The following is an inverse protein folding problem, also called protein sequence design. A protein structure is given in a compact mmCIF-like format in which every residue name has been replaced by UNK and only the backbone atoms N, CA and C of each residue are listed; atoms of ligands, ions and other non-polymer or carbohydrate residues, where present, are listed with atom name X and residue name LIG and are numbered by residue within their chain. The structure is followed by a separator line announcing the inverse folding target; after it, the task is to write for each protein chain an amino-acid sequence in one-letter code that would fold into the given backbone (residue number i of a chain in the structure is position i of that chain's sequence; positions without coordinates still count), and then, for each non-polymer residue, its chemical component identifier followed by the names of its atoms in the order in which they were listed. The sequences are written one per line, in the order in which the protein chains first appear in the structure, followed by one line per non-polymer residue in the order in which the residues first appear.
data_IF_351725825831
#
_entry.id   IF_351725825831
#
_cell.length_a   1.000
_cell.length_b   1.000
_cell.length_c   1.000
_cell.angle_alpha   90.00
_cell.angle_beta   90.00
_cell.angle_gamma   90.00
#
_symmetry.space_group_name_H-M   'P 1'
#
loop_
_entity.id
_entity.type
_entity.pdbx_description
1 polymer ?
#
# COMPACT_ATOMS: atom_id res chain seq x y z
N UNK A 1 -29.99 24.00 -18.38
CA UNK A 1 -30.97 23.15 -18.49
C UNK A 1 -30.44 21.78 -18.88
N UNK A 2 -30.80 20.99 -17.82
CA UNK A 2 -30.42 19.56 -17.78
C UNK A 2 -31.16 18.76 -18.67
N UNK A 3 -30.41 17.61 -19.91
CA UNK A 3 -31.33 16.69 -20.02
C UNK A 3 -31.14 15.30 -19.44
N UNK A 4 -31.71 14.66 -19.19
CA UNK A 4 -31.60 13.24 -18.39
C UNK A 4 -32.29 12.58 -19.63
N UNK A 5 -31.73 11.20 -19.35
CA UNK A 5 -32.23 9.98 -20.14
C UNK A 5 -31.18 8.69 -20.54
N UNK A 6 -31.69 7.67 -20.33
CA UNK A 6 -31.25 6.24 -20.67
C UNK A 6 -31.00 6.24 -22.24
N UNK A 7 -29.28 5.77 -22.33
CA UNK A 7 -29.13 5.33 -23.95
C UNK A 7 -28.16 4.13 -23.64
N UNK A 8 -27.87 3.42 -24.80
CA UNK A 8 -26.62 2.84 -25.09
C UNK A 8 -25.35 3.47 -25.47
N UNK A 9 -24.42 3.01 -25.17
CA UNK A 9 -22.99 3.62 -25.62
C UNK A 9 -23.10 4.02 -27.25
N UNK A 10 -23.52 3.13 -27.77
CA UNK A 10 -24.26 3.58 -29.58
C UNK A 10 -24.81 4.92 -29.47
N UNK A 11 -25.49 4.56 -29.11
CA UNK A 11 -26.36 5.70 -29.76
C UNK A 11 -26.08 6.93 -28.85
N UNK A 12 -24.88 7.58 -27.66
CA UNK A 12 -24.35 8.39 -27.88
C UNK A 12 -23.24 9.05 -29.12
N UNK A 13 -23.39 8.50 -29.91
CA UNK A 13 -22.58 9.07 -31.57
C UNK A 13 -23.43 8.97 -31.98
N UNK A 14 -24.70 8.57 -32.43
CA UNK A 14 -25.85 8.85 -33.48
C UNK A 14 -27.34 9.90 -33.35
N UNK A 15 -27.53 9.80 -31.62
CA UNK A 15 -28.19 10.64 -31.30
C UNK A 15 -28.06 12.44 -31.71
N UNK A 16 -29.06 13.13 -32.33
CA UNK A 16 -28.75 14.42 -32.56
C UNK A 16 -28.40 15.51 -31.26
N UNK A 17 -29.29 15.19 -30.44
CA UNK A 17 -28.70 15.53 -28.66
C UNK A 17 -27.49 15.84 -28.37
N UNK A 18 -26.86 14.95 -28.89
CA UNK A 18 -26.03 14.75 -27.97
C UNK A 18 -24.41 15.50 -28.86
N UNK A 19 -25.14 15.81 -29.98
CA UNK A 19 -24.27 17.04 -30.80
C UNK A 19 -24.24 18.76 -30.25
N UNK A 20 -25.79 18.79 -30.07
CA UNK A 20 -25.89 19.88 -29.34
C UNK A 20 -25.53 20.21 -27.87
N UNK A 21 -25.82 19.06 -27.13
CA UNK A 21 -24.98 19.66 -25.46
C UNK A 21 -24.08 19.87 -25.59
N UNK A 22 -23.91 21.10 -24.59
CA UNK A 22 -22.45 21.77 -24.47
C UNK A 22 -21.18 20.97 -23.60
N UNK A 23 -21.90 20.24 -22.62
CA UNK A 23 -21.75 19.13 -21.66
C UNK A 23 -22.41 17.70 -21.67
N UNK A 24 -21.65 16.70 -21.73
CA UNK A 24 -21.85 15.57 -21.71
C UNK A 24 -21.32 14.27 -20.48
N UNK A 25 -22.86 14.50 -18.87
CA UNK A 25 -22.01 12.95 -18.11
C UNK A 25 -22.47 11.80 -18.38
N UNK A 26 -21.93 10.62 -18.84
CA UNK A 26 -23.01 9.45 -18.61
C UNK A 26 -21.83 8.39 -17.56
N UNK A 27 -23.20 8.07 -16.88
CA UNK A 27 -23.12 7.50 -15.78
C UNK A 27 -23.70 6.01 -16.29
N UNK A 28 -23.12 5.05 -15.83
CA UNK A 28 -23.58 3.36 -16.19
C UNK A 28 -22.98 2.69 -14.98
N UNK A 29 -23.69 1.20 -15.37
CA UNK A 29 -22.94 0.09 -14.34
C UNK A 29 -22.54 -0.74 -14.95
N UNK A 30 -21.28 -1.37 -14.01
CA UNK A 30 -20.87 -2.47 -15.16
C UNK A 30 -20.84 -3.68 -13.60
N UNK A 31 -21.07 -4.49 -14.29
CA UNK A 31 -20.91 -6.22 -13.57
C UNK A 31 -19.09 -6.34 -13.63
N UNK A 32 -18.78 -6.34 -12.51
CA UNK A 32 -17.27 -6.62 -11.79
C UNK A 32 -17.04 -7.67 -10.63
N UNK A 33 -16.71 -8.78 -11.31
CA UNK A 33 -16.21 -9.77 -9.86
C UNK A 33 -17.85 -10.64 -9.70
N UNK A 34 -18.63 -9.65 -8.22
CA UNK A 34 -19.09 -10.41 -7.29
C UNK A 34 -19.96 -9.00 -7.30
N UNK A 35 -19.64 -7.52 -7.71
CA UNK A 35 -20.73 -6.25 -7.19
C UNK A 35 -20.85 -5.97 -8.73
N UNK A 36 -21.53 -4.85 -9.28
CA UNK A 36 -22.21 -4.25 -9.96
C UNK A 36 -21.66 -2.75 -9.35
N UNK A 37 -20.64 -2.32 -10.02
CA UNK A 37 -20.22 -0.64 -9.81
C UNK A 37 -20.72 -0.06 -10.71
N UNK A 38 -20.76 1.46 -10.55
CA UNK A 38 -20.73 2.71 -11.42
C UNK A 38 -20.30 3.42 -11.80
N UNK A 39 -20.21 3.75 -12.69
CA UNK A 39 -19.01 4.95 -13.53
C UNK A 39 -19.81 6.40 -14.07
N UNK A 40 -18.90 7.28 -13.70
CA UNK A 40 -19.01 8.40 -14.25
C UNK A 40 -17.94 8.76 -15.03
N UNK A 41 -18.02 8.99 -16.54
CA UNK A 41 -17.48 9.56 -17.41
C UNK A 41 -17.95 10.61 -18.07
N UNK A 42 -16.88 11.79 -18.23
CA UNK A 42 -17.52 12.88 -18.98
C UNK A 42 -17.27 13.02 -20.08
N UNK A 43 -17.69 13.10 -20.87
CA UNK A 43 -17.46 12.91 -22.66
C UNK A 43 -17.19 13.68 -23.48
N UNK A 44 -18.03 15.18 -22.67
CA UNK A 44 -17.93 16.37 -23.19
C UNK A 44 -18.14 17.32 -22.76
N UNK A 45 -17.47 18.96 -22.60
CA UNK A 45 -17.66 19.83 -21.81
C UNK A 45 -16.71 20.89 -22.55
N UNK A 46 -17.67 21.81 -23.48
CA UNK A 46 -17.30 22.74 -24.32
C UNK A 46 -17.11 23.89 -23.07
N UNK A 47 -15.79 24.33 -23.82
CA UNK A 47 -15.16 25.84 -22.82
C UNK A 47 -14.60 25.24 -22.13
N UNK A 48 -14.67 24.18 -20.61
CA UNK A 48 -13.73 23.93 -19.90
C UNK A 48 -13.08 22.87 -20.41
N UNK A 49 -11.79 22.69 -19.45
CA UNK A 49 -10.76 21.10 -19.24
C UNK A 49 -11.62 20.63 -18.61
N UNK A 50 -11.85 18.95 -18.52
CA UNK A 50 -12.13 18.11 -17.27
C UNK A 50 -11.77 17.08 -17.56
N UNK A 51 -11.82 16.09 -16.30
CA UNK A 51 -11.11 15.09 -16.14
C UNK A 51 -11.37 13.49 -16.68
N UNK A 52 -10.73 13.25 -17.71
CA UNK A 52 -10.98 11.81 -19.01
C UNK A 52 -11.12 10.77 -17.93
N UNK A 53 -11.46 10.01 -18.04
CA UNK A 53 -12.21 8.63 -18.13
C UNK A 53 -12.70 8.12 -17.21
N UNK A 54 -13.01 7.11 -16.28
CA UNK A 54 -14.10 5.97 -15.17
C UNK A 54 -13.73 7.07 -14.20
N UNK A 55 -14.87 7.32 -13.11
CA UNK A 55 -14.64 7.84 -12.31
C UNK A 55 -15.69 6.95 -11.60
N UNK A 56 -15.36 6.21 -10.43
CA UNK A 56 -16.31 5.39 -9.15
C UNK A 56 -17.02 6.16 -8.90
N UNK A 57 -18.53 5.93 -8.46
CA UNK A 57 -19.24 6.83 -7.68
C UNK A 57 -20.48 5.46 -7.07
N UNK A 58 -20.92 6.00 -5.79
CA UNK A 58 -21.90 5.08 -5.01
C UNK A 58 -23.07 6.58 -4.61
N UNK A 59 -24.04 6.10 -4.51
CA UNK A 59 -25.22 6.62 -4.29
C UNK A 59 -25.60 6.22 -2.82
N UNK A 60 -25.14 6.92 -2.01
CA UNK A 60 -24.96 7.30 -0.56
C UNK A 60 -26.78 8.21 0.01
N UNK A 61 -27.05 7.87 1.50
CA UNK A 61 -27.89 8.95 1.39
C UNK A 61 -27.97 10.02 1.55
N UNK A 62 -26.69 10.65 1.36
CA UNK A 62 -25.95 11.38 1.15
C UNK A 62 -26.21 12.24 -0.07
N UNK A 63 -26.27 11.35 -1.00
CA UNK A 63 -26.21 11.48 -2.54
C UNK A 63 -25.46 10.87 -3.17
N UNK A 64 -24.76 11.62 -4.33
CA UNK A 64 -24.11 10.80 -5.11
C UNK A 64 -22.23 11.22 -4.86
N UNK A 65 -21.47 10.37 -4.26
CA UNK A 65 -20.57 10.72 -3.59
C UNK A 65 -19.53 10.02 -4.56
N UNK A 66 -18.56 10.37 -5.33
CA UNK A 66 -17.74 10.62 -6.96
C UNK A 66 -15.78 10.49 -5.85
N UNK A 67 -15.70 8.91 -6.75
CA UNK A 67 -14.29 8.81 -6.27
C UNK A 67 -13.53 8.95 -7.41
N UNK A 68 -12.61 10.30 -7.72
CA UNK A 68 -11.94 10.31 -9.07
C UNK A 68 -11.02 9.00 -9.37
N UNK A 69 -11.33 8.75 -10.37
CA UNK A 69 -10.22 7.63 -10.89
C UNK A 69 -8.42 8.20 -10.25
N UNK A 70 -7.62 7.60 -9.59
CA UNK A 70 -6.07 8.12 -9.52
C UNK A 70 -5.50 8.28 -11.22
N UNK A 71 -4.77 9.48 -10.97
CA UNK A 71 -4.18 9.69 -12.43
C UNK A 71 -2.85 9.29 -11.79
N UNK A 72 -1.85 9.08 -12.28
CA UNK A 72 -0.29 9.24 -12.49
C UNK A 72 -0.06 10.32 -12.96
N UNK A 73 0.39 11.73 -11.73
CA UNK A 73 0.38 13.29 -12.14
C UNK A 73 1.90 13.01 -12.62
N UNK A 74 2.02 13.38 -14.13
CA UNK A 74 2.97 13.74 -15.20
C UNK A 74 3.71 14.90 -15.02
N UNK A 75 3.73 15.61 -13.75
CA UNK A 75 4.31 16.73 -13.37
C UNK A 75 5.41 16.12 -13.04
N UNK A 76 7.08 16.72 -13.19
CA UNK A 76 8.31 16.94 -12.61
C UNK A 76 7.41 16.38 -10.88
N UNK A 77 8.38 15.65 -10.60
CA UNK A 77 7.78 15.03 -8.93
C UNK A 77 8.99 15.97 -8.50
N UNK A 78 9.17 17.47 -7.74
CA UNK A 78 9.99 18.43 -7.23
C UNK A 78 9.25 17.51 -5.72
N UNK A 79 10.01 17.36 -4.97
CA UNK A 79 9.84 16.99 -3.70
C UNK A 79 11.10 16.70 -2.94
N UNK A 80 11.45 17.36 -1.91
CA UNK A 80 12.42 17.83 -0.77
C UNK A 80 12.90 16.36 -0.44
N UNK A 81 13.99 16.19 -0.66
CA UNK A 81 14.85 14.98 -0.70
C UNK A 81 15.81 15.31 0.99
N UNK A 82 14.93 14.93 2.16
CA UNK A 82 15.24 14.62 3.46
C UNK A 82 16.51 13.78 3.07
N UNK A 83 17.43 14.17 4.37
CA UNK A 83 18.65 13.50 4.41
C UNK A 83 18.30 12.27 5.68
N UNK A 84 17.14 12.69 6.59
CA UNK A 84 15.85 12.02 7.41
C UNK A 84 16.27 10.81 7.56
N UNK A 85 16.52 10.38 8.42
CA UNK A 85 16.15 8.10 8.09
C UNK A 85 15.05 8.06 9.40
N UNK A 86 13.99 6.87 8.96
CA UNK A 86 12.69 6.61 10.07
C UNK A 86 13.31 5.45 10.03
N UNK A 87 13.40 4.50 11.68
CA UNK A 87 14.14 3.76 11.95
C UNK A 87 12.69 2.66 11.98
N UNK A 88 13.53 1.42 11.82
CA UNK A 88 11.90 0.04 12.33
C UNK A 88 11.66 0.21 13.66
N UNK A 89 12.84 0.13 14.75
CA UNK A 89 13.10 0.02 15.92
C UNK A 89 13.94 -1.48 16.57
N UNK A 90 14.04 -2.14 15.43
CA UNK A 90 14.46 -3.03 15.22
C UNK A 90 16.00 -2.80 14.95
N UNK A 91 17.42 -3.10 15.73
CA UNK A 91 18.12 -2.54 16.05
C UNK A 91 19.30 -3.40 14.74
N UNK A 92 19.17 -4.60 14.60
CA UNK A 92 19.48 -5.07 13.90
C UNK A 92 19.22 -5.12 12.27
N UNK A 93 18.16 -4.67 12.06
CA UNK A 93 17.49 -4.34 10.96
C UNK A 93 17.55 -2.94 10.65
N UNK A 94 17.96 -2.19 11.85
CA UNK A 94 18.09 -0.35 11.38
C UNK A 94 19.98 -0.63 11.26
N UNK A 95 21.01 -1.47 11.73
CA UNK A 95 22.05 -1.49 10.80
C UNK A 95 21.79 -2.19 9.23
N UNK A 96 21.59 -3.13 9.18
CA UNK A 96 20.96 -3.51 7.94
C UNK A 96 20.85 -2.40 6.60
N UNK A 97 20.11 -1.39 7.68
CA UNK A 97 19.52 -0.30 6.77
C UNK A 97 20.33 0.69 6.52
N UNK A 98 21.63 1.01 7.32
CA UNK A 98 22.50 2.16 7.85
C UNK A 98 22.03 3.53 8.07
N UNK A 99 21.14 2.82 9.39
CA UNK A 99 20.40 3.67 10.27
C UNK A 99 18.70 3.76 10.22
N UNK A 100 18.00 3.06 9.17
CA UNK A 100 16.91 3.22 9.04
C UNK A 100 16.33 3.57 7.69
N UNK A 101 14.77 3.45 7.32
CA UNK A 101 14.44 4.10 5.58
C UNK A 101 14.59 5.59 5.42
N UNK A 102 15.20 6.01 4.31
CA UNK A 102 15.18 7.62 3.97
C UNK A 102 13.86 7.79 4.26
N UNK A 103 13.42 9.20 4.90
CA UNK A 103 11.62 9.67 4.75
C UNK A 103 11.38 10.28 3.44
N UNK A 104 10.17 9.84 3.37
CA UNK A 104 9.50 9.97 2.12
C UNK A 104 9.75 9.09 0.88
N UNK A 105 10.73 7.73 1.68
CA UNK A 105 10.83 6.90 0.65
C UNK A 105 9.79 5.08 0.63
N UNK A 106 9.68 4.80 -0.56
CA UNK A 106 8.50 3.52 -0.46
C UNK A 106 8.82 2.55 -0.41
N UNK A 107 8.77 1.45 0.98
CA UNK A 107 9.40 0.21 1.23
C UNK A 107 8.52 -0.83 0.97
N UNK A 108 8.86 -2.20 0.11
CA UNK A 108 8.14 -3.62 -0.01
C UNK A 108 8.72 -4.17 1.02
N UNK A 109 7.68 -4.99 2.26
CA UNK A 109 8.38 -6.05 2.79
C UNK A 109 7.61 -7.29 2.21
N UNK A 110 8.79 -8.18 1.35
CA UNK A 110 8.27 -9.20 0.66
C UNK A 110 8.50 -10.19 1.19
N UNK A 111 7.37 -11.60 1.53
CA UNK A 111 7.55 -12.91 1.59
C UNK A 111 6.65 -13.81 2.14
N UNK A 112 6.82 -15.19 2.30
CA UNK A 112 5.97 -15.78 2.79
C UNK A 112 4.76 -15.75 3.63
N UNK A 113 4.07 -16.70 3.79
CA UNK A 113 2.79 -16.49 5.04
C UNK A 113 3.48 -16.51 5.98
N UNK A 114 3.51 -16.20 7.53
CA UNK A 114 4.11 -16.31 8.36
C UNK A 114 5.33 -15.55 8.42
N UNK A 115 6.40 -15.32 7.62
CA UNK A 115 7.23 -14.59 7.94
C UNK A 115 6.84 -13.18 8.92
N UNK A 116 6.13 -13.01 9.55
CA UNK A 116 6.40 -11.63 10.58
C UNK A 116 6.60 -10.25 9.43
N UNK A 117 6.18 -9.81 8.16
CA UNK A 117 6.40 -9.26 7.48
C UNK A 117 5.40 -7.75 8.19
N UNK A 118 3.75 -8.29 8.99
CA UNK A 118 2.63 -7.37 9.70
C UNK A 118 3.67 -6.87 10.98
N UNK A 119 4.14 -7.93 12.05
CA UNK A 119 4.72 -7.45 12.98
C UNK A 119 5.60 -6.40 12.80
N UNK A 120 7.02 -6.56 11.93
CA UNK A 120 7.73 -5.72 11.26
C UNK A 120 7.45 -4.60 10.70
N UNK A 121 6.31 -4.24 10.11
CA UNK A 121 5.72 -3.05 9.70
C UNK A 121 4.71 -2.56 10.89
N UNK A 122 4.02 -2.99 11.99
CA UNK A 122 3.61 -2.20 13.32
C UNK A 122 4.95 -1.66 14.28
N UNK A 123 5.95 -2.64 14.03
CA UNK A 123 7.00 -2.33 15.07
C UNK A 123 7.85 -0.33 14.03
N UNK A 124 7.49 -0.94 12.74
CA UNK A 124 8.07 0.81 12.32
C UNK A 124 6.65 1.78 12.69
N UNK A 125 5.67 1.51 12.61
CA UNK A 125 4.42 2.11 13.38
C UNK A 125 4.80 2.79 14.69
N UNK A 126 4.88 2.04 15.34
CA UNK A 126 5.37 2.20 17.15
C UNK A 126 6.29 3.05 17.30
N UNK A 127 7.72 2.76 15.95
CA UNK A 127 9.04 3.47 16.97
C UNK A 127 8.95 4.95 16.49
N UNK A 128 7.76 5.36 15.46
CA UNK A 128 7.60 6.34 14.74
C UNK A 128 6.31 7.04 15.64
N UNK A 129 5.76 6.32 16.36
CA UNK A 129 4.53 6.79 17.57
C UNK A 129 5.31 7.11 19.05
N UNK A 130 6.53 6.39 19.16
CA UNK A 130 7.42 6.02 20.31
C UNK A 130 8.30 7.94 20.26
N UNK A 131 8.24 8.31 19.02
CA UNK A 131 8.93 9.68 18.82
C UNK A 131 8.26 10.89 18.56
N UNK A 132 7.06 10.68 18.82
CA UNK A 132 6.06 11.18 18.58
C UNK A 132 5.52 11.91 16.61
N UNK A 133 5.44 10.45 16.14
CA UNK A 133 5.29 10.99 14.65
C UNK A 133 3.63 10.30 14.49
N UNK A 134 3.23 10.41 13.63
CA UNK A 134 1.72 9.94 13.37
C UNK A 134 2.04 8.51 12.58
N UNK A 135 1.30 7.22 12.84
CA UNK A 135 1.58 6.54 11.90
C UNK A 135 -0.14 5.61 11.67
N UNK A 136 -0.48 5.32 10.35
CA UNK A 136 -1.39 4.64 10.27
C UNK A 136 -1.32 3.05 9.02
N UNK A 137 -1.65 2.49 9.79
CA UNK A 137 -2.08 1.03 9.27
C UNK A 137 -3.15 0.81 8.60
N UNK A 138 -3.54 0.40 7.21
CA UNK A 138 -4.35 -0.45 6.54
C UNK A 138 -4.21 -1.78 6.55
N UNK A 139 -5.24 -2.54 7.36
CA UNK A 139 -4.98 -3.58 7.23
C UNK A 139 -5.81 -4.29 6.19
N UNK A 140 -5.62 -5.41 5.50
CA UNK A 140 -6.88 -6.11 5.06
C UNK A 140 -6.66 -7.21 5.25
N UNK A 141 -5.65 -7.83 5.87
CA UNK A 141 -5.88 -9.22 6.91
C UNK A 141 -6.09 -9.57 7.91
N UNK A 142 -5.06 -8.67 8.93
CA UNK A 142 -5.45 -8.62 10.68
C UNK A 142 -6.58 -7.74 11.05
N UNK A 143 -7.46 -8.24 11.97
CA UNK A 143 -8.32 -6.62 12.69
C UNK A 143 -7.61 -6.14 14.13
N UNK A 144 -7.93 -5.03 14.11
CA UNK A 144 -7.06 -4.64 14.91
C UNK A 144 -6.97 -5.34 16.42
N UNK A 145 -8.45 -6.10 16.87
CA UNK A 145 -8.03 -7.06 18.20
C UNK A 145 -6.92 -8.17 18.32
N UNK A 146 -6.73 -8.44 16.79
CA UNK A 146 -5.47 -9.41 16.78
C UNK A 146 -4.31 -8.51 16.74
N UNK A 147 -4.14 -7.21 16.11
CA UNK A 147 -2.72 -7.04 15.97
C UNK A 147 -2.08 -6.36 17.49
N UNK A 148 -3.10 -6.08 18.00
CA UNK A 148 -3.22 -5.97 19.61
C UNK A 148 -3.04 -6.90 20.44
N UNK A 149 -3.34 -8.01 20.56
CA UNK A 149 -3.20 -9.23 21.02
C UNK A 149 -1.79 -9.15 20.51
N UNK A 150 -1.21 -9.76 18.89
CA UNK A 150 -0.01 -9.84 19.04
C UNK A 150 0.97 -8.84 19.33
N UNK A 151 1.02 -7.85 19.54
CA UNK A 151 1.95 -6.57 19.72
C UNK A 151 1.96 -6.97 21.43
N UNK A 152 0.75 -7.07 21.68
CA UNK A 152 0.99 -7.37 23.75
C UNK A 152 1.90 -8.69 24.00
N UNK A 153 1.60 -10.04 22.86
CA UNK A 153 2.73 -10.95 22.82
C UNK A 153 3.91 -11.22 22.58
N UNK A 154 4.84 -9.80 22.57
CA UNK A 154 6.11 -9.42 22.01
C UNK A 154 6.27 -7.83 23.16
N UNK A 155 5.26 -7.89 23.99
CA UNK A 155 6.20 -6.75 24.98
C UNK A 155 5.57 -5.50 24.37
N UNK A 156 4.62 -5.32 23.53
CA UNK A 156 4.82 -3.64 22.90
C UNK A 156 3.62 -3.12 23.53
N UNK A 157 3.49 -1.73 23.95
CA UNK A 157 2.58 -1.02 24.50
C UNK A 157 1.82 -0.64 23.07
N UNK A 158 0.58 -0.60 22.87
CA UNK A 158 0.39 -0.03 21.40
C UNK A 158 -1.35 0.91 22.08
N UNK A 159 -1.68 0.61 22.93
CA UNK A 159 -3.12 1.12 23.54
C UNK A 159 -2.65 2.62 23.47
N UNK A 160 -1.36 3.42 24.02
CA UNK A 160 -1.68 4.87 24.61
C UNK A 160 -0.87 5.83 23.21
N UNK A 161 -0.92 4.94 21.84
CA UNK A 161 -0.61 5.48 21.10
C UNK A 161 -2.09 5.59 20.16
N UNK A 162 -2.91 4.79 20.42
CA UNK A 162 -4.37 4.30 20.02
C UNK A 162 -5.09 5.34 20.58
N UNK A 163 -4.78 5.90 21.66
CA UNK A 163 -5.39 6.66 22.50
C UNK A 163 -4.95 8.00 22.31
N UNK A 164 -4.30 8.42 21.79
CA UNK A 164 -3.78 9.41 21.62
C UNK A 164 -3.60 10.75 20.20
N UNK A 165 -4.13 9.03 19.37
CA UNK A 165 -4.36 9.59 18.16
C UNK A 165 -2.80 9.64 17.17
N UNK A 166 -1.66 9.20 18.12
CA UNK A 166 -0.44 9.22 17.48
C UNK A 166 -0.35 7.89 16.61
N UNK A 167 -1.28 6.52 16.62
CA UNK A 167 -1.19 5.58 16.00
C UNK A 167 -2.71 4.90 15.53
N UNK A 168 -2.86 5.10 14.09
CA UNK A 168 -4.19 5.17 13.60
C UNK A 168 -4.68 3.32 12.62
N UNK A 169 -5.35 2.79 13.24
CA UNK A 169 -5.39 1.35 12.12
C UNK A 169 -6.66 0.78 11.72
N UNK A 170 -6.56 1.20 10.46
CA UNK A 170 -8.38 0.53 10.13
C UNK A 170 -8.01 -1.06 9.64
N UNK A 171 -8.88 -1.51 9.48
CA UNK A 171 -9.33 -2.93 9.21
C UNK A 171 -10.43 -3.05 8.21
N UNK A 172 -10.22 -3.44 6.39
CA UNK A 172 -10.76 -3.29 5.58
C UNK A 172 -11.01 -4.36 5.29
N UNK A 173 -12.03 -4.99 4.74
CA UNK A 173 -12.31 -6.17 4.34
C UNK A 173 -12.12 -6.82 2.91
N UNK A 174 -11.19 -7.54 2.73
CA UNK A 174 -10.84 -7.62 1.13
C UNK A 174 -11.88 -8.26 0.30
N UNK A 175 -13.20 -8.41 0.72
CA UNK A 175 -14.07 -8.46 0.01
C UNK A 175 -14.90 -7.29 -0.60
N UNK A 176 -14.75 -6.43 0.52
CA UNK A 176 -15.16 -4.91 0.60
C UNK A 176 -14.56 -4.20 -0.77
N UNK A 177 -13.15 -4.51 -0.77
CA UNK A 177 -11.53 -3.94 -1.39
C UNK A 177 -12.19 -3.74 -2.54
N UNK A 178 -12.37 -2.32 -3.36
CA UNK A 178 -12.49 -1.38 -4.44
C UNK A 178 -11.05 -0.70 -4.51
N UNK A 179 -10.35 -0.58 -5.85
CA UNK A 179 -9.24 0.01 -5.82
C UNK A 179 -9.22 1.76 -6.24
N UNK A 180 -10.02 1.50 -6.65
CA UNK A 180 -10.64 2.96 -7.29
C UNK A 180 -11.22 3.89 -6.25
N UNK A 181 -12.10 3.07 -4.95
CA UNK A 181 -12.56 4.16 -3.85
C UNK A 181 -11.36 4.23 -2.67
N UNK A 182 -10.90 3.21 -2.50
CA UNK A 182 -10.13 2.61 -1.44
C UNK A 182 -8.75 3.25 -1.62
N UNK A 183 -8.04 3.86 -2.96
CA UNK A 183 -7.20 4.73 -3.13
C UNK A 183 -7.28 6.32 -3.07
N UNK A 184 -8.36 6.19 -3.54
CA UNK A 184 -9.08 8.03 -3.24
C UNK A 184 -9.19 7.97 -1.61
N UNK A 185 -9.73 7.04 -0.89
CA UNK A 185 -10.03 7.23 0.41
C UNK A 185 -9.15 7.35 1.55
N UNK A 186 -7.64 6.03 0.78
CA UNK A 186 -6.30 6.68 1.89
C UNK A 186 -5.71 7.88 1.54
N UNK A 187 -5.87 8.47 0.12
CA UNK A 187 -4.69 10.17 0.40
C UNK A 187 -5.80 10.78 0.82
N UNK A 188 -6.96 10.94 0.72
CA UNK A 188 -7.77 11.89 2.04
C UNK A 188 -7.52 11.40 3.30
N UNK A 189 -7.43 10.20 3.95
CA UNK A 189 -7.39 10.41 5.08
C UNK A 189 -5.88 10.36 5.58
N UNK A 190 -4.68 10.23 4.58
CA UNK A 190 -3.31 10.41 5.30
C UNK A 190 -3.39 12.14 5.49
N UNK A 191 -4.34 12.78 3.92
CA UNK A 191 -4.08 14.09 4.53
C UNK A 191 -4.98 14.90 5.48
N UNK A 192 -5.61 14.24 5.69
CA UNK A 192 -7.04 14.82 7.06
C UNK A 192 -5.99 14.56 8.63
N UNK A 193 -5.17 13.53 8.32
CA UNK A 193 -4.74 12.96 9.91
C UNK A 193 -3.06 13.37 10.01
N UNK A 194 -2.40 14.12 9.00
CA UNK A 194 -1.34 14.47 9.26
C UNK A 194 0.03 13.45 9.45
N UNK A 195 -0.02 12.20 8.61
CA UNK A 195 0.61 11.01 8.94
C UNK A 195 2.02 11.24 8.16
N UNK A 196 3.27 10.93 9.03
CA UNK A 196 4.12 10.40 8.62
C UNK A 196 5.04 9.16 8.17
N UNK A 197 4.04 8.11 9.17
CA UNK A 197 4.26 6.99 8.47
C UNK A 197 3.05 6.35 8.73
N UNK A 198 3.55 5.24 6.64
CA UNK A 198 2.44 4.62 6.55
C UNK A 198 2.56 3.11 6.17
N UNK A 199 1.33 2.00 6.52
CA UNK A 199 1.74 0.84 6.17
C UNK A 199 0.78 0.23 5.27
N UNK A 200 0.58 -0.36 4.64
CA UNK A 200 -0.64 -1.25 3.81
C UNK A 200 -0.33 -2.61 4.26
N UNK A 201 -1.39 -3.52 4.44
CA UNK A 201 -0.45 -4.83 4.91
C UNK A 201 -1.98 -6.03 4.21
N UNK A 202 -2.14 -6.16 3.29
CA UNK A 202 -1.43 -5.95 2.29
C UNK A 202 -1.83 -5.55 0.70
N UNK A 203 -0.66 -5.35 0.29
CA UNK A 203 -1.04 -4.96 -1.22
C UNK A 203 -1.37 -5.83 -2.15
N UNK A 204 -1.23 -7.56 -1.87
CA UNK A 204 -1.34 -8.39 -2.72
C UNK A 204 -3.12 -8.52 -2.16
N UNK A 205 -3.54 -7.98 -1.36
CA UNK A 205 -5.03 -7.92 -1.32
C UNK A 205 -5.62 -7.09 -2.46
N UNK A 206 -4.87 -5.96 -2.61
CA UNK A 206 -5.78 -4.60 -3.91
C UNK A 206 -5.07 -5.58 -5.12
N UNK A 207 -4.52 -6.16 -5.58
CA UNK A 207 -4.30 -7.13 -6.65
C UNK A 207 -5.10 -8.35 -7.16
N UNK A 208 -5.33 -8.95 -5.78
CA UNK A 208 -6.23 -9.88 -6.05
C UNK A 208 -8.01 -9.26 -5.79
N UNK A 209 -8.54 -8.29 -6.06
CA UNK A 209 -9.49 -7.42 -5.72
C UNK A 209 -9.90 -6.78 -7.25
N UNK A 210 -9.08 -6.38 -8.69
CA UNK A 210 -8.93 -6.21 -9.84
C UNK A 210 -8.44 -7.51 -10.70
N UNK A 211 -9.32 -6.90 -11.91
CA UNK A 211 -9.26 -8.17 -12.68
C UNK A 211 -7.96 -7.71 -14.11
N UNK A 212 -7.94 -6.49 -13.84
CA UNK A 212 -6.76 -5.35 -14.89
C UNK A 212 -5.47 -5.12 -14.06
N UNK A 213 -4.37 -6.41 -14.43
CA UNK A 213 -3.37 -5.65 -14.02
C UNK A 213 -2.61 -4.48 -14.37
N UNK A 214 -2.45 -4.24 -15.52
CA UNK A 214 -2.21 -2.61 -15.85
C UNK A 214 -2.41 -1.51 -14.77
N UNK A 215 -4.23 -1.36 -14.84
CA UNK A 215 -4.70 -0.86 -14.40
C UNK A 215 -4.34 -1.10 -12.46
N UNK A 216 -3.72 -2.28 -11.58
CA UNK A 216 -3.20 -2.39 -10.45
C UNK A 216 -2.01 -2.08 -10.54
N UNK A 217 -1.47 -1.69 -11.72
CA UNK A 217 0.26 -1.29 -11.41
C UNK A 217 -0.09 0.17 -11.46
N UNK A 218 -0.55 0.69 -12.69
CA UNK A 218 -0.85 2.65 -12.45
C UNK A 218 -1.63 2.71 -11.19
N UNK A 219 -2.19 2.35 -10.45
CA UNK A 219 -2.94 2.63 -9.40
C UNK A 219 -1.57 2.77 -8.24
N UNK A 220 -0.54 1.30 -7.75
CA UNK A 220 0.02 1.36 -6.86
C UNK A 220 0.99 2.58 -7.15
N UNK A 221 1.64 2.72 -8.35
CA UNK A 221 2.41 3.71 -8.62
C UNK A 221 2.06 4.97 -8.60
N UNK A 222 0.53 5.41 -8.63
CA UNK A 222 -0.23 6.74 -8.70
C UNK A 222 0.16 7.00 -7.21
N UNK A 223 -0.25 5.98 -6.36
CA UNK A 223 -0.32 6.03 -4.61
C UNK A 223 0.99 6.17 -4.28
N UNK A 224 1.75 5.62 -4.62
CA UNK A 224 3.17 5.69 -4.39
C UNK A 224 4.08 7.28 -4.14
N UNK A 225 4.04 7.55 -6.10
CA UNK A 225 4.07 8.52 -5.96
C UNK A 225 3.46 9.74 -5.25
N UNK A 226 2.44 9.44 -5.05
CA UNK A 226 1.25 10.86 -3.97
C UNK A 226 1.56 10.93 -2.38
N UNK A 227 2.39 9.17 -2.15
CA UNK A 227 2.70 9.49 -0.63
C UNK A 227 4.31 9.91 -0.90
N UNK A 228 5.27 9.84 -1.71
CA UNK A 228 6.14 10.39 -2.11
C UNK A 228 6.41 11.95 -1.99
N UNK A 229 5.81 12.57 -2.62
CA UNK A 229 5.37 14.01 -2.86
C UNK A 229 4.92 14.68 -1.62
N UNK A 230 4.46 13.30 -0.58
CA UNK A 230 3.93 14.12 1.17
C UNK A 230 4.93 13.95 1.91
N UNK A 231 6.30 13.49 1.28
CA UNK A 231 7.48 13.15 2.27
C UNK A 231 6.63 11.85 3.36
N UNK A 232 5.41 11.12 2.95
CA UNK A 232 5.58 9.95 3.79
C UNK A 232 6.11 9.22 3.98
N UNK A 233 6.85 8.37 4.94
CA UNK A 233 7.45 7.11 4.55
C UNK A 233 6.48 6.00 5.04
N UNK A 234 6.53 4.99 3.58
CA UNK A 234 5.55 4.06 2.88
C UNK A 234 6.21 2.65 3.41
N UNK A 235 5.79 1.91 3.96
CA UNK A 235 5.63 0.06 4.05
C UNK A 235 4.10 -0.31 3.00
N UNK A 236 4.85 -1.42 1.98
CA UNK A 236 3.62 -1.88 1.34
C UNK A 236 4.44 -3.43 1.85
N UNK A 237 3.26 -4.03 2.15
CA UNK A 237 3.95 -5.60 2.67
C UNK A 237 3.77 -6.25 1.33
N UNK A 238 3.87 -7.70 0.95
CA UNK A 238 3.82 -8.26 -0.28
C UNK A 238 3.89 -9.47 0.38
N UNK A 239 2.22 -10.65 -0.30
CA UNK A 239 2.36 -11.90 -0.10
C UNK A 239 3.47 -12.18 -1.42
N UNK A 240 4.21 -13.31 -0.72
CA UNK A 240 5.02 -14.24 -2.19
C UNK A 240 4.56 -15.87 -1.85
N UNK A 241 3.58 -16.42 -3.06
CA UNK A 241 3.22 -17.69 -3.38
C UNK A 241 3.90 -18.72 -2.93
N UNK A 242 5.47 -18.80 -3.35
CA UNK A 242 6.89 -19.47 -3.07
C UNK A 242 7.67 -19.13 -2.07
N UNK A 243 7.57 -19.19 -0.64
CA UNK A 243 7.83 -18.43 0.30
C UNK A 243 9.81 -19.49 0.08
N UNK A 244 10.10 -20.53 -0.04
CA UNK A 244 11.85 -20.84 -0.18
C UNK A 244 12.06 -20.60 -1.95
N UNK A 245 11.55 -19.50 -2.80
CA UNK A 245 12.40 -19.25 -3.75
C UNK A 245 12.92 -18.38 -3.72
N UNK A 246 14.13 -18.35 -4.59
CA UNK A 246 14.80 -16.51 -4.34
C UNK A 246 14.56 -15.76 -4.84
N UNK A 247 13.54 -15.30 -5.92
CA UNK A 247 13.37 -14.26 -7.23
C UNK A 247 12.34 -13.76 -7.45
N UNK A 248 10.57 -13.82 -6.70
CA UNK A 248 9.64 -13.32 -7.18
C UNK A 248 9.12 -11.96 -6.33
N UNK A 249 9.47 -10.96 -6.43
CA UNK A 249 8.42 -9.70 -6.34
C UNK A 249 7.07 -9.46 -6.59
N UNK A 250 6.46 -10.18 -6.27
CA UNK A 250 4.84 -10.52 -7.08
C UNK A 250 4.91 -10.52 -8.70
N UNK A 251 4.02 -11.19 -8.71
CA UNK A 251 3.37 -11.58 -10.14
C UNK A 251 3.21 -10.03 -10.87
N UNK A 252 2.94 -8.79 -10.21
CA UNK A 252 3.17 -8.00 -10.95
C UNK A 252 4.50 -6.99 -11.32
N UNK A 253 5.45 -7.50 -10.52
CA UNK A 253 7.10 -6.60 -10.84
C UNK A 253 6.86 -5.26 -10.59
N UNK A 254 6.25 -5.47 -9.57
CA UNK A 254 5.96 -4.06 -8.48
C UNK A 254 7.43 -2.98 -8.26
N UNK A 255 8.54 -3.75 -8.16
CA UNK A 255 9.95 -2.84 -8.27
C UNK A 255 10.28 -1.97 -8.52
N UNK A 256 10.03 -1.27 -10.01
CA UNK A 256 10.20 -0.04 -10.47
C UNK A 256 9.42 0.94 -9.29
N UNK A 257 8.41 1.05 -9.01
CA UNK A 257 7.76 1.95 -7.92
C UNK A 257 8.06 2.02 -6.86
N UNK A 258 8.96 1.14 -6.09
CA UNK A 258 9.40 1.33 -4.98
C UNK A 258 10.93 1.57 -4.89
N UNK A 259 11.53 2.50 -3.40
CA UNK A 259 13.01 2.78 -3.45
C UNK A 259 13.80 1.62 -2.89
N UNK A 260 12.77 1.24 -1.53
CA UNK A 260 13.61 -0.42 -0.91
C UNK A 260 12.85 -1.57 -1.21
N UNK A 261 13.09 -2.57 -1.15
CA UNK A 261 12.73 -3.75 -0.82
C UNK A 261 13.66 -4.72 0.04
N UNK A 262 13.11 -5.49 1.45
CA UNK A 262 13.48 -5.96 2.12
C UNK A 262 12.51 -7.38 1.97
N UNK A 263 13.25 -8.33 1.99
CA UNK A 263 13.05 -9.72 1.80
C UNK A 263 12.81 -10.59 3.02
N UNK A 264 11.91 -11.39 3.09
CA UNK A 264 11.64 -12.27 4.11
C UNK A 264 11.93 -13.93 3.62
N UNK A 265 12.31 -14.96 3.85
CA UNK A 265 12.57 -16.49 3.76
C UNK A 265 12.33 -17.41 4.71
N UNK A 266 11.85 -18.39 4.28
CA UNK A 266 12.06 -19.76 5.13
C UNK A 266 13.76 -20.45 4.73
N UNK A 267 14.17 -20.66 5.86
CA UNK A 267 15.21 -21.15 5.31
C UNK A 267 15.48 -22.59 5.92
N UNK A 268 15.61 -23.40 5.24
CA UNK A 268 15.60 -24.67 5.66
C UNK A 268 17.28 -25.48 6.47
N UNK A 269 17.04 -25.56 7.83
CA UNK A 269 18.64 -25.48 8.26
C UNK A 269 18.21 -26.78 9.05
N UNK A 270 19.44 -27.97 9.49
CA UNK A 270 19.15 -28.91 10.03
C UNK A 270 18.06 -29.53 10.57
N UNK A 271 17.25 -29.91 9.15
CA UNK A 271 15.77 -30.19 9.74
C UNK A 271 14.60 -29.30 10.58
N UNK A 272 15.23 -27.95 10.69
CA UNK A 272 14.18 -26.97 11.12
C UNK A 272 14.17 -26.04 9.99
N UNK A 273 13.09 -25.16 10.11
CA UNK A 273 12.67 -24.32 9.57
C UNK A 273 12.94 -22.78 10.05
N UNK A 274 13.83 -22.06 9.18
CA UNK A 274 14.09 -20.82 10.19
C UNK A 274 13.61 -19.60 9.18
N UNK A 275 13.62 -18.44 9.86
CA UNK A 275 13.14 -17.04 9.22
C UNK A 275 14.27 -16.67 8.98
N UNK A 276 14.62 -15.82 7.56
CA UNK A 276 15.58 -14.64 7.13
C UNK A 276 15.34 -13.60 7.02
N UNK A 277 15.93 -12.42 6.43
CA UNK A 277 15.74 -11.02 6.57
C UNK A 277 16.82 -11.07 5.87
N UNK A 278 16.98 -10.06 4.80
CA UNK A 278 17.64 -9.33 3.58
C UNK A 278 17.22 -8.17 3.13
N UNK A 279 18.09 -6.99 2.83
CA UNK A 279 17.85 -5.79 1.68
C UNK A 279 18.32 -5.87 0.58
N UNK A 280 17.97 -6.24 -0.24
CA UNK A 280 17.48 -6.60 -1.81
C UNK A 280 18.27 -5.54 -2.55
N UNK A 281 17.39 -4.23 -2.27
CA UNK A 281 17.44 -2.76 -2.88
C UNK A 281 16.89 -1.97 -1.59
N UNK A 282 18.20 -0.45 -1.25
CA UNK A 282 17.79 0.42 -0.78
C UNK A 282 18.34 1.52 -1.60
N UNK A 283 17.84 2.44 -2.22
CA UNK A 283 18.23 3.79 -3.10
C UNK A 283 18.55 4.84 -2.04
N UNK A 284 19.58 5.29 -2.47
CA UNK A 284 19.78 6.12 -1.46
C UNK A 284 20.21 5.91 -0.09
N UNK A 285 21.15 4.72 0.31
CA UNK A 285 21.93 4.10 1.28
C UNK A 285 22.31 2.92 0.72
N UNK A 286 23.38 2.81 1.77
CA UNK A 286 24.63 1.42 1.63
C UNK A 286 23.57 0.73 2.51
N UNK A 287 23.15 -0.26 2.02
CA UNK A 287 23.18 -1.65 2.82
C UNK A 287 23.57 -2.85 3.01
N UNK A 288 23.18 -3.41 4.14
CA UNK A 288 23.88 -5.08 4.53
C UNK A 288 23.20 -5.79 2.99
N UNK A 289 24.36 -6.91 2.56
CA UNK A 289 24.15 -7.36 1.66
C UNK A 289 24.00 -8.97 2.06
N UNK A 290 23.99 -9.38 3.49
CA UNK A 290 24.02 -10.16 4.01
C UNK A 290 22.54 -10.74 3.98
N UNK A 291 22.15 -12.03 3.83
CA UNK A 291 20.66 -12.57 4.64
C UNK A 291 20.98 -12.85 5.75
N UNK A 292 19.97 -12.22 6.79
CA UNK A 292 20.44 -12.65 8.34
C UNK A 292 19.20 -13.40 8.77
N UNK A 293 18.89 -14.50 10.09
CA UNK A 293 18.12 -15.11 10.30
C UNK A 293 17.86 -14.00 11.83
N UNK A 294 16.22 -14.21 12.11
CA UNK A 294 15.51 -13.43 13.11
C UNK A 294 14.94 -14.47 13.89
N UNK A 295 14.67 -14.25 15.00
CA UNK A 295 13.67 -14.67 16.41
C UNK A 295 12.89 -13.71 16.13
N UNK A 296 11.43 -14.12 16.78
CA UNK A 296 9.91 -13.48 16.97
C UNK A 296 10.24 -13.77 18.37
N UNK A 297 10.38 -13.18 19.51
CA UNK A 297 10.02 -13.80 20.82
C UNK A 297 9.40 -12.84 21.38
N UNK A 298 8.82 -13.28 22.71
CA UNK A 298 8.31 -12.41 23.62
C UNK A 298 8.81 -11.07 24.13
N UNK A 299 9.83 -10.80 23.61
CA UNK A 299 10.55 -9.36 23.83
C UNK A 299 10.73 -9.12 22.83
N UNK A 300 10.56 -9.27 21.13
CA UNK A 300 10.06 -8.59 20.39
C UNK A 300 10.87 -9.44 19.04
N UNK A 301 11.48 -8.84 18.28
CA UNK A 301 11.95 -9.07 17.00
C UNK A 301 14.00 -8.97 17.33
N UNK A 302 14.19 -9.85 17.10
CA UNK A 302 15.96 -10.14 16.85
C UNK A 302 16.51 -10.45 15.40
N UNK A 303 17.66 -9.47 15.34
CA UNK A 303 17.62 -9.93 14.34
C UNK A 303 19.12 -10.59 14.43
N UNK A 304 19.66 -12.11 14.27
CA UNK A 304 21.03 -12.78 14.74
C UNK A 304 22.06 -12.48 13.40
N UNK A 305 22.68 -13.33 13.32
CA UNK A 305 23.91 -13.32 12.67
C UNK A 305 23.60 -14.02 11.16
N UNK A 306 24.61 -13.76 10.13
CA UNK A 306 24.53 -13.96 9.05
C UNK A 306 24.43 -15.46 8.49
N UNK A 307 23.66 -16.17 7.67
CA UNK A 307 23.43 -17.37 7.24
C UNK A 307 24.87 -17.86 6.14
N UNK A 308 25.26 -18.82 6.94
CA UNK A 308 26.75 -19.40 6.01
C UNK A 308 26.17 -20.42 5.19
N UNK A 309 26.85 -20.79 3.94
CA UNK A 309 26.42 -21.04 2.58
C UNK A 309 25.95 -22.28 2.85
N UNK A 310 26.51 -22.86 4.02
CA UNK A 310 26.08 -24.72 3.92
C UNK A 310 24.43 -24.90 4.46
N UNK A 311 23.90 -23.55 4.86
CA UNK A 311 22.16 -23.28 4.88
C UNK A 311 21.31 -23.02 3.74
N UNK A 312 22.01 -22.93 2.60
CA UNK A 312 21.22 -22.32 2.17
C UNK A 312 20.98 -23.62 0.67
N UNK A 313 20.07 -24.49 1.03
CA UNK A 313 19.29 -25.53 -0.12
C UNK A 313 18.93 -24.57 -1.25
N UNK A 314 19.31 -25.01 -2.51
CA UNK A 314 18.94 -24.40 -3.74
C UNK A 314 17.27 -24.03 -4.52
#
# INVERSE_FOLDING_TARGET
MFLIGEYEEKELTVLSEFAIADGIFHLYGQEEKRFQKRYLRILKMRGTSFEQGEHMFEITPAGIEIYPRMKPVGKELEYEVTTEKKRFGINGLDEMLGGGLPEGTITILSGGTGTGKTLFALKFLLEGAEKGEKGLLLSFEEPLAQLKRNAYSLGWEIDKYLQDGRLDIRFISPIELDIDKHAFEIIDMIEKNNVNRFVIDSITSFESSIVDLQKYKDYIWAIAQELKRRNITTIFTVLTENPFSPLMVSKAQLSFAVDNIIIFRYVESNSSIKKAVGVLKARGINHSRDLRKYEITPNGIDILGKLNETNMLK
#
